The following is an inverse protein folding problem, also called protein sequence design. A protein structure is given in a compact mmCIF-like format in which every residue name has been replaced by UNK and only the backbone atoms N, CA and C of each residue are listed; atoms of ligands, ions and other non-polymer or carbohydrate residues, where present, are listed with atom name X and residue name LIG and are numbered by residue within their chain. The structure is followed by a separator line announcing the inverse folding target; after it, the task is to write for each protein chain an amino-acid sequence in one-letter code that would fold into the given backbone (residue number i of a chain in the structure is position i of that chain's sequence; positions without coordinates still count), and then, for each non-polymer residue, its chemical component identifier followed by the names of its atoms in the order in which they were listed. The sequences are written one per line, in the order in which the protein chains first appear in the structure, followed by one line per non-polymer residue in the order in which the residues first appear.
data_IF_354921023041
#
_entry.id   IF_354921023041
#
_cell.length_a   1.000
_cell.length_b   1.000
_cell.length_c   1.000
_cell.angle_alpha   90.00
_cell.angle_beta   90.00
_cell.angle_gamma   90.00
#
_symmetry.space_group_name_H-M   'P 1'
#
loop_
_entity.id
_entity.type
_entity.pdbx_description
1 polymer ?
#
# COMPACT_ATOMS: atom_id res chain seq x y z
N UNK A 1 9.84 -70.73 33.44
CA UNK A 1 8.99 -70.08 34.44
C UNK A 1 10.13 -68.99 34.35
N UNK A 2 10.91 -68.81 34.97
CA UNK A 2 12.10 -67.62 35.05
C UNK A 2 12.18 -67.37 33.42
N UNK A 3 12.40 -67.83 32.41
CA UNK A 3 12.82 -67.05 30.95
C UNK A 3 11.44 -66.92 30.45
N UNK A 4 10.52 -67.38 30.58
CA UNK A 4 9.01 -67.03 30.22
C UNK A 4 8.40 -65.37 30.85
N UNK A 5 9.14 -65.24 32.29
CA UNK A 5 8.85 -63.82 32.96
C UNK A 5 9.74 -63.06 32.17
N UNK A 6 11.02 -63.48 32.07
CA UNK A 6 12.25 -62.20 31.26
C UNK A 6 11.66 -61.88 29.57
N UNK A 7 11.04 -62.55 28.84
CA UNK A 7 10.02 -62.44 27.78
C UNK A 7 9.15 -61.70 27.50
N UNK A 8 8.23 -61.78 28.35
CA UNK A 8 7.48 -60.61 28.71
C UNK A 8 7.69 -59.32 29.01
N UNK A 9 8.15 -59.18 30.09
CA UNK A 9 9.31 -57.95 30.84
C UNK A 9 10.31 -57.40 29.38
N UNK A 10 10.69 -57.73 28.47
CA UNK A 10 11.16 -57.55 27.22
C UNK A 10 9.97 -56.79 26.47
N UNK A 11 9.46 -57.83 26.28
CA UNK A 11 8.66 -57.62 25.24
C UNK A 11 7.64 -56.09 25.79
N UNK A 12 7.09 -55.60 27.26
CA UNK A 12 7.32 -54.57 27.91
C UNK A 12 7.25 -53.46 27.39
N UNK A 13 8.74 -53.67 27.84
CA UNK A 13 9.63 -52.39 27.55
C UNK A 13 10.32 -51.86 25.91
N UNK A 14 10.12 -53.17 25.24
CA UNK A 14 9.96 -52.75 23.78
C UNK A 14 9.05 -51.87 23.25
N UNK A 15 7.37 -52.25 24.02
CA UNK A 15 6.32 -51.46 23.86
C UNK A 15 6.38 -49.96 24.40
N UNK A 16 6.89 -49.95 25.11
CA UNK A 16 6.69 -48.42 25.95
C UNK A 16 7.90 -47.81 25.58
N UNK A 17 9.43 -48.38 24.52
CA UNK A 17 9.67 -47.77 23.99
C UNK A 17 9.51 -47.24 22.42
N UNK A 18 8.79 -48.05 21.65
CA UNK A 18 8.64 -48.06 20.59
C UNK A 18 6.82 -46.59 21.17
N UNK A 19 6.06 -46.99 22.35
CA UNK A 19 5.29 -45.60 22.39
C UNK A 19 5.68 -44.30 22.94
N UNK A 20 6.88 -44.03 23.19
CA UNK A 20 7.84 -43.14 23.49
C UNK A 20 8.44 -42.57 22.18
N UNK A 21 9.27 -43.46 21.81
CA UNK A 21 9.64 -43.32 19.95
C UNK A 21 8.40 -42.61 19.21
N UNK A 22 7.39 -43.09 19.32
CA UNK A 22 6.30 -42.87 18.60
C UNK A 22 5.42 -41.24 18.95
N UNK A 23 5.54 -41.24 20.36
CA UNK A 23 4.86 -40.04 21.20
C UNK A 23 6.32 -38.57 20.71
N UNK A 24 7.64 -38.45 20.85
CA UNK A 24 8.57 -38.00 20.18
C UNK A 24 8.49 -38.04 18.74
N UNK A 25 8.23 -38.67 18.18
CA UNK A 25 7.77 -38.46 16.77
C UNK A 25 6.78 -37.51 16.22
N UNK A 26 5.38 -38.01 17.00
CA UNK A 26 4.73 -37.17 17.18
C UNK A 26 4.57 -35.82 17.50
N UNK A 27 5.32 -35.60 18.95
CA UNK A 27 5.70 -34.13 18.99
C UNK A 27 6.59 -33.15 18.23
N UNK A 28 6.96 -33.84 16.95
CA UNK A 28 8.06 -33.55 16.16
C UNK A 28 7.38 -32.97 15.02
N UNK A 29 6.61 -33.74 14.49
CA UNK A 29 5.61 -33.67 13.68
C UNK A 29 4.14 -32.57 14.05
N UNK A 30 4.10 -32.46 15.69
CA UNK A 30 3.40 -31.19 15.58
C UNK A 30 3.97 -29.66 15.50
N UNK A 31 4.63 -29.38 14.44
CA UNK A 31 5.52 -28.09 14.36
C UNK A 31 4.93 -27.56 13.03
N UNK A 32 4.40 -28.78 12.17
CA UNK A 32 3.39 -28.12 11.37
C UNK A 32 2.22 -28.05 11.55
N UNK A 33 1.90 -26.93 12.10
CA UNK A 33 0.17 -26.62 12.24
C UNK A 33 -0.24 -26.20 11.14
N UNK A 34 -1.63 -26.62 11.17
CA UNK A 34 -2.43 -26.25 9.78
C UNK A 34 -2.84 -24.87 10.37
N UNK A 35 -1.98 -24.35 10.84
CA UNK A 35 -2.31 -22.62 10.97
C UNK A 35 -2.63 -21.71 9.67
N UNK A 36 -3.46 -21.06 9.55
CA UNK A 36 -3.87 -20.92 8.07
C UNK A 36 -3.81 -19.08 8.56
N UNK A 37 -3.28 -18.09 8.04
CA UNK A 37 -3.33 -16.56 7.73
C UNK A 37 -3.88 -16.36 7.14
N UNK A 38 -5.10 -15.44 6.73
CA UNK A 38 -5.89 -14.81 5.96
C UNK A 38 -5.21 -13.59 5.50
N UNK A 39 -5.01 -13.37 4.35
CA UNK A 39 -3.79 -11.85 4.10
C UNK A 39 -4.66 -11.19 3.05
N UNK A 40 -5.27 -9.85 2.83
CA UNK A 40 -5.51 -9.27 2.37
C UNK A 40 -5.11 -8.23 1.82
N UNK A 41 -4.32 -8.06 0.42
CA UNK A 41 -3.76 -7.13 -0.04
C UNK A 41 -4.21 -6.21 -1.28
N UNK A 42 -3.33 -5.15 -1.56
CA UNK A 42 -3.01 -4.53 -3.12
C UNK A 42 -2.85 -5.80 -4.26
N UNK A 43 -3.00 -5.83 -5.14
CA UNK A 43 -2.18 -6.76 -6.22
C UNK A 43 -0.28 -6.21 -6.32
N UNK A 44 0.16 -6.91 -6.50
CA UNK A 44 2.08 -6.46 -6.88
C UNK A 44 2.55 -6.02 -5.56
N UNK A 45 1.86 -5.93 -4.27
CA UNK A 45 2.01 -5.12 -3.68
C UNK A 45 3.07 -5.95 -2.10
N UNK A 46 3.79 -7.08 -2.34
CA UNK A 46 4.38 -7.87 -1.61
C UNK A 46 5.26 -8.98 -2.63
N UNK A 47 6.56 -8.62 -1.82
CA UNK A 47 7.67 -9.50 -3.05
C UNK A 47 7.00 -11.55 -1.68
N UNK A 48 6.58 -12.02 -3.15
CA UNK A 48 5.63 -13.11 -2.37
C UNK A 48 7.14 -14.37 -2.07
N UNK A 49 8.17 -14.02 -2.31
CA UNK A 49 9.01 -15.00 -1.91
C UNK A 49 9.30 -14.37 0.01
N UNK A 50 8.97 -13.40 0.49
CA UNK A 50 8.70 -12.77 1.94
C UNK A 50 7.34 -13.87 2.59
N UNK A 51 6.59 -14.30 1.33
CA UNK A 51 5.41 -14.81 2.32
C UNK A 51 6.14 -16.30 2.23
N UNK A 52 6.56 -17.26 1.29
CA UNK A 52 7.45 -18.24 1.30
C UNK A 52 8.57 -18.15 2.66
N UNK A 53 9.20 -17.15 2.72
CA UNK A 53 10.25 -17.12 4.10
C UNK A 53 9.39 -16.95 5.30
N UNK A 54 8.39 -16.52 5.21
CA UNK A 54 7.56 -16.31 6.62
C UNK A 54 6.99 -17.67 7.00
N UNK A 55 6.45 -18.56 6.07
CA UNK A 55 5.75 -19.79 6.21
C UNK A 55 7.01 -20.46 6.64
N UNK A 56 8.44 -20.23 6.31
CA UNK A 56 9.00 -21.52 6.45
C UNK A 56 9.49 -21.25 7.83
N UNK A 57 9.51 -20.16 8.46
CA UNK A 57 10.05 -19.28 9.59
C UNK A 57 9.19 -19.82 10.94
N UNK A 58 8.01 -19.39 10.98
CA UNK A 58 6.63 -19.85 11.57
C UNK A 58 5.94 -21.25 11.54
N UNK A 59 6.05 -21.43 10.45
CA UNK A 59 5.46 -22.96 10.31
C UNK A 59 3.50 -22.71 9.22
N UNK A 60 3.18 -21.21 9.52
CA UNK A 60 1.84 -20.63 9.69
C UNK A 60 1.26 -20.50 7.87
N UNK A 61 0.62 -21.42 7.31
CA UNK A 61 0.76 -20.98 6.03
C UNK A 61 -0.26 -19.88 5.52
N UNK A 62 0.15 -18.88 4.68
CA UNK A 62 -0.44 -17.57 4.10
C UNK A 62 -1.26 -18.25 3.42
N UNK A 63 -2.64 -17.80 3.49
CA UNK A 63 -4.02 -18.02 2.12
C UNK A 63 -3.77 -16.28 2.16
N UNK A 64 -2.99 -16.16 0.33
CA UNK A 64 -2.78 -14.24 0.11
C UNK A 64 -3.85 -14.22 -0.65
N UNK A 65 -4.56 -13.33 -0.72
CA UNK A 65 -6.21 -12.28 -1.81
C UNK A 65 -5.78 -10.77 -1.93
N UNK A 66 -6.16 -10.85 -3.60
CA UNK A 66 -5.95 -9.53 -3.45
C UNK A 66 -7.32 -9.02 -3.79
N UNK A 67 -7.08 -7.36 -3.84
CA UNK A 67 -8.19 -6.46 -3.93
C UNK A 67 -7.74 -5.17 -4.78
N UNK A 68 -8.47 -4.39 -5.59
CA UNK A 68 -8.59 -3.87 -6.53
C UNK A 68 -8.50 -2.24 -6.56
N UNK A 69 -8.78 -1.98 -5.10
CA UNK A 69 -9.74 -0.84 -4.43
C UNK A 69 -10.24 -0.94 -3.07
N UNK A 70 -9.79 0.34 -2.14
CA UNK A 70 -9.92 0.33 -0.74
C UNK A 70 -11.93 -0.02 -0.74
N UNK A 71 -12.42 0.52 -1.73
CA UNK A 71 -14.27 0.05 -1.57
C UNK A 71 -14.36 -1.25 -1.52
N UNK A 72 -13.99 -1.79 -2.52
CA UNK A 72 -14.23 -3.30 -2.49
C UNK A 72 -13.31 -3.89 -1.39
N UNK A 73 -12.33 -4.09 -1.04
CA UNK A 73 -11.77 -4.19 0.42
C UNK A 73 -12.95 -4.14 1.56
N UNK A 74 -13.03 -3.09 1.68
CA UNK A 74 -14.38 -2.19 2.92
C UNK A 74 -15.69 -2.69 2.86
N UNK A 75 -16.04 -3.19 1.79
CA UNK A 75 -17.21 -4.15 1.52
C UNK A 75 -17.16 -5.65 2.00
N UNK A 76 -16.30 -6.21 1.79
CA UNK A 76 -15.96 -7.13 1.98
C UNK A 76 -15.84 -7.85 3.18
N UNK A 77 -15.05 -7.08 4.27
CA UNK A 77 -14.54 -6.47 5.19
C UNK A 77 -16.38 -6.41 6.46
N UNK A 78 -16.61 -5.60 5.85
CA UNK A 78 -17.78 -4.95 6.46
C UNK A 78 -19.14 -6.23 6.25
N UNK A 79 -18.62 -6.78 4.92
CA UNK A 79 -20.02 -8.00 4.77
C UNK A 79 -20.02 -9.28 5.59
N UNK A 80 -18.42 -9.64 5.98
CA UNK A 80 -18.42 -10.42 6.85
C UNK A 80 -18.40 -12.15 6.63
N UNK A 81 -18.77 -12.09 5.31
CA UNK A 81 -18.82 -13.67 4.81
C UNK A 81 -17.14 -14.26 4.58
N UNK A 82 -15.64 -13.60 4.79
CA UNK A 82 -15.04 -13.98 4.61
C UNK A 82 -14.03 -13.63 5.47
N UNK A 83 -13.17 -14.10 6.31
CA UNK A 83 -12.61 -13.11 7.77
C UNK A 83 -11.45 -13.73 6.89
N UNK A 84 -10.55 -12.33 7.47
CA UNK A 84 -9.10 -12.02 7.17
C UNK A 84 -8.36 -11.59 8.23
N UNK A 85 -7.28 -12.03 8.22
CA UNK A 85 -6.47 -12.07 9.46
C UNK A 85 -5.28 -10.17 9.52
N UNK A 86 -5.08 -10.23 7.88
CA UNK A 86 -4.43 -9.19 7.93
C UNK A 86 -5.24 -8.31 6.74
N UNK A 87 -5.18 -6.78 6.72
CA UNK A 87 -5.82 -6.39 5.54
C UNK A 87 -5.15 -5.21 5.33
N UNK A 88 -4.97 -4.39 4.06
CA UNK A 88 -3.94 -3.32 4.07
C UNK A 88 -4.36 -1.96 3.44
N UNK A 89 -5.59 -1.48 4.30
CA UNK A 89 -6.32 -0.23 3.64
C UNK A 89 -5.45 0.80 3.78
N UNK A 90 -5.60 2.00 2.90
CA UNK A 90 -5.55 3.18 2.86
C UNK A 90 -5.54 4.11 4.13
N UNK A 91 -5.12 4.78 4.46
CA UNK A 91 -5.51 5.82 5.22
C UNK A 91 -6.71 6.12 5.85
N UNK A 92 -7.48 6.74 4.60
CA UNK A 92 -8.90 7.16 4.62
C UNK A 92 -10.09 5.61 4.50
N UNK A 93 -9.60 4.89 4.24
CA UNK A 93 -10.47 3.55 4.84
C UNK A 93 -9.99 2.86 6.15
N UNK A 94 -8.61 3.32 6.90
CA UNK A 94 -8.48 3.09 8.30
C UNK A 94 -9.87 3.85 9.37
N UNK A 95 -9.49 5.62 8.62
CA UNK A 95 -10.83 6.08 9.34
C UNK A 95 -12.21 5.31 9.30
N UNK A 96 -12.55 5.32 8.25
CA UNK A 96 -13.92 4.51 7.53
C UNK A 96 -14.35 3.30 8.29
N UNK A 97 -12.91 2.40 8.50
CA UNK A 97 -13.16 1.17 9.36
C UNK A 97 -13.59 1.42 10.69
N UNK A 98 -12.33 2.08 11.56
CA UNK A 98 -12.30 2.39 12.79
C UNK A 98 -13.50 3.09 13.41
N UNK A 99 -14.68 3.66 12.45
CA UNK A 99 -15.35 4.31 13.25
C UNK A 99 -16.65 3.37 12.79
N UNK A 100 -16.71 2.76 11.78
CA UNK A 100 -17.51 1.61 11.58
C UNK A 100 -17.23 0.36 12.74
N UNK A 101 -16.08 0.50 13.66
CA UNK A 101 -15.58 -0.11 14.79
C UNK A 101 -15.26 -2.06 14.14
N UNK A 102 -15.16 -1.78 12.81
CA UNK A 102 -14.33 -3.29 12.09
C UNK A 102 -12.77 -3.35 12.49
N UNK A 103 -12.35 -2.40 13.12
CA UNK A 103 -10.65 -2.93 13.80
C UNK A 103 -10.50 -3.26 15.09
N UNK A 104 -9.34 -4.44 15.22
CA UNK A 104 -9.32 -4.58 16.18
C UNK A 104 -7.71 -3.47 16.78
N UNK A 105 -7.95 -3.55 18.04
CA UNK A 105 -7.07 -2.44 18.65
C UNK A 105 -5.74 -3.24 18.92
N UNK A 106 -4.79 -2.67 18.31
CA UNK A 106 -3.51 -3.18 18.31
C UNK A 106 -2.43 -3.38 19.28
N UNK A 107 -1.93 -4.58 19.89
CA UNK A 107 -0.98 -4.53 21.00
C UNK A 107 0.67 -4.59 20.25
N UNK A 108 1.27 -3.26 20.27
CA UNK A 108 2.28 -2.90 20.06
C UNK A 108 3.27 -3.70 20.72
N UNK A 109 3.56 -4.61 22.35
CA UNK A 109 4.17 -5.24 22.81
C UNK A 109 4.31 -6.52 22.23
N UNK A 110 3.33 -6.72 20.92
CA UNK A 110 3.53 -8.24 20.03
C UNK A 110 4.02 -7.56 18.95
N UNK A 111 4.70 -6.42 18.43
CA UNK A 111 5.06 -5.91 17.49
C UNK A 111 6.03 -5.37 17.45
N UNK A 112 7.63 -5.75 18.36
CA UNK A 112 8.75 -5.47 18.22
C UNK A 112 9.53 -4.82 17.36
N UNK A 113 9.23 -4.87 16.29
CA UNK A 113 9.60 -4.30 15.01
C UNK A 113 9.18 -2.86 14.85
N UNK A 114 8.28 -2.29 15.35
CA UNK A 114 7.40 -1.26 15.26
C UNK A 114 8.55 -0.05 15.49
N UNK A 115 9.36 -0.45 16.16
CA UNK A 115 10.46 0.79 16.26
C UNK A 115 11.32 1.15 15.16
N UNK A 116 11.38 0.55 14.30
CA UNK A 116 11.67 0.56 13.05
C UNK A 116 11.47 1.70 12.12
N UNK A 117 10.12 2.29 12.50
CA UNK A 117 9.46 2.92 11.70
C UNK A 117 10.01 4.31 12.47
N UNK A 118 9.78 5.20 11.69
CA UNK A 118 10.36 6.71 11.66
C UNK A 118 9.49 7.35 12.25
N UNK A 119 9.64 8.40 13.16
CA UNK A 119 8.45 9.21 14.18
C UNK A 119 7.42 9.99 13.20
N UNK A 120 8.29 10.68 12.09
CA UNK A 120 7.17 11.34 11.33
C UNK A 120 6.40 10.63 10.57
N UNK A 121 6.12 9.46 9.94
CA UNK A 121 5.13 8.93 10.16
C UNK A 121 4.19 8.53 10.35
N UNK A 122 4.67 8.11 12.13
CA UNK A 122 3.34 7.62 13.03
C UNK A 122 2.90 8.60 13.76
N UNK A 123 1.60 8.20 14.28
CA UNK A 123 0.76 8.95 15.25
C UNK A 123 -0.35 9.84 14.29
N UNK A 124 -0.32 9.81 13.25
CA UNK A 124 -0.62 10.48 12.21
C UNK A 124 -2.59 10.83 12.63
N UNK A 125 -2.87 11.83 11.85
CA UNK A 125 -4.13 12.76 12.35
C UNK A 125 -5.28 11.00 12.22
N UNK A 126 -5.04 10.28 11.50
CA UNK A 126 -6.15 9.20 10.65
C UNK A 126 -6.08 8.46 11.73
N UNK A 127 -5.44 7.49 12.69
CA UNK A 127 -4.94 6.95 13.47
C UNK A 127 -4.14 7.28 14.87
N UNK A 128 -4.42 8.09 15.33
CA UNK A 128 -3.47 8.77 16.66
C UNK A 128 -3.13 7.53 17.58
N UNK A 129 -1.29 7.40 18.05
CA UNK A 129 -1.13 6.52 18.54
C UNK A 129 -0.98 5.61 17.74
N UNK A 130 -1.47 5.17 16.49
CA UNK A 130 -1.28 3.98 15.55
C UNK A 130 -1.52 2.62 16.47
N UNK A 131 -3.32 3.19 17.09
CA UNK A 131 -3.74 2.64 17.95
C UNK A 131 -4.68 0.95 17.04
N UNK A 132 -4.79 1.41 15.38
CA UNK A 132 -5.61 0.32 14.82
C UNK A 132 -4.87 0.02 13.21
N UNK A 133 -3.50 0.59 13.33
CA UNK A 133 -3.05 0.56 11.98
C UNK A 133 -1.44 0.74 12.21
N UNK A 134 -0.84 0.58 11.17
CA UNK A 134 0.93 0.30 11.09
C UNK A 134 0.98 0.89 9.83
N UNK A 135 1.56 1.75 9.36
CA UNK A 135 2.13 1.89 8.24
C UNK A 135 2.97 0.87 7.29
N UNK A 136 3.12 0.71 5.95
CA UNK A 136 3.59 -0.24 5.41
C UNK A 136 4.39 0.46 4.22
N UNK A 137 3.63 1.30 3.40
CA UNK A 137 3.90 2.37 2.48
C UNK A 137 3.76 3.53 2.28
N UNK A 138 4.58 4.39 1.71
CA UNK A 138 3.77 5.87 1.48
C UNK A 138 4.08 6.40 0.45
N UNK A 139 3.57 6.87 -0.65
CA UNK A 139 3.83 7.99 -1.39
C UNK A 139 3.39 9.27 -1.64
N UNK A 140 3.27 9.53 -2.83
CA UNK A 140 2.11 11.05 -3.43
C UNK A 140 2.00 10.66 -4.85
N UNK A 141 1.22 11.63 -4.94
CA UNK A 141 0.52 11.82 -6.42
C UNK A 141 1.97 12.79 -7.34
N UNK A 142 2.07 12.98 -8.26
CA UNK A 142 2.94 13.93 -9.21
C UNK A 142 3.02 13.68 -10.69
N UNK A 143 3.97 14.36 -11.31
CA UNK A 143 4.17 14.46 -12.48
C UNK A 143 4.90 13.53 -13.15
N UNK A 144 5.08 12.53 -13.98
CA UNK A 144 6.00 11.95 -14.63
C UNK A 144 5.91 12.44 -15.75
N UNK A 145 7.43 13.07 -16.04
CA UNK A 145 7.63 12.97 -17.64
C UNK A 145 9.11 13.00 -17.85
N UNK A 146 8.99 13.06 -19.68
CA UNK A 146 9.96 12.20 -20.56
C UNK A 146 11.10 13.92 -20.77
N UNK A 147 12.19 14.04 -20.13
CA UNK A 147 12.79 15.15 -20.46
C UNK A 147 13.56 14.65 -21.88
N UNK A 148 13.92 13.95 -22.52
CA UNK A 148 14.22 13.79 -23.57
C UNK A 148 13.31 14.17 -24.70
N UNK A 149 11.56 13.92 -24.64
CA UNK A 149 10.79 14.12 -25.46
C UNK A 149 10.64 16.32 -25.35
N UNK A 150 10.71 16.50 -23.87
CA UNK A 150 10.40 17.52 -23.92
C UNK A 150 11.47 18.74 -22.99
N UNK A 151 12.80 18.79 -23.82
CA UNK A 151 14.10 18.98 -23.10
C UNK A 151 14.13 20.53 -22.14
N UNK A 152 13.00 21.42 -22.76
CA UNK A 152 12.81 22.80 -22.28
C UNK A 152 11.94 22.92 -21.77
N UNK A 153 11.36 22.05 -21.16
CA UNK A 153 9.80 21.97 -19.86
C UNK A 153 10.30 21.70 -18.64
N UNK A 154 9.74 22.77 -17.97
CA UNK A 154 10.10 21.87 -16.43
C UNK A 154 8.91 22.33 -15.60
N UNK A 155 8.40 20.86 -15.27
CA UNK A 155 6.93 20.93 -14.25
C UNK A 155 7.23 20.89 -12.93
N UNK A 156 6.38 21.37 -12.49
CA UNK A 156 6.72 22.34 -10.99
C UNK A 156 4.95 22.68 -10.43
N UNK A 157 4.09 22.88 -11.74
CA UNK A 157 2.94 23.19 -11.11
C UNK A 157 1.50 22.49 -11.95
N UNK A 158 0.42 21.77 -11.36
CA UNK A 158 -0.35 21.43 -11.96
C UNK A 158 -0.85 22.08 -13.60
N UNK A 159 -0.77 23.75 -13.28
CA UNK A 159 -0.84 24.06 -14.52
C UNK A 159 -0.18 24.08 -15.73
N UNK A 160 1.23 23.46 -15.70
CA UNK A 160 2.02 23.10 -16.76
C UNK A 160 1.24 21.88 -17.26
N UNK A 161 0.45 21.03 -17.23
CA UNK A 161 -0.24 20.36 -17.87
C UNK A 161 -1.17 20.58 -18.87
N UNK A 162 -1.57 22.05 -18.65
CA UNK A 162 -2.63 22.83 -19.49
C UNK A 162 -2.25 23.26 -20.69
N UNK A 163 -0.85 23.21 -20.96
CA UNK A 163 -0.31 23.91 -22.31
C UNK A 163 -0.21 22.90 -23.32
N UNK A 164 -0.88 23.53 -24.41
CA UNK A 164 -1.61 22.97 -25.65
C UNK A 164 0.05 21.80 -26.86
N UNK A 165 1.24 21.87 -26.43
CA UNK A 165 2.38 21.24 -26.70
C UNK A 165 2.06 19.85 -26.38
N UNK A 166 1.19 19.74 -25.33
CA UNK A 166 0.93 18.14 -24.46
C UNK A 166 -0.28 17.22 -25.32
N UNK A 167 -1.22 17.97 -26.31
CA UNK A 167 -2.01 17.51 -26.78
C UNK A 167 -2.23 15.91 -27.11
N UNK A 168 -2.87 15.53 -26.40
CA UNK A 168 -3.22 13.97 -26.43
C UNK A 168 -2.18 13.21 -26.62
N UNK A 169 -1.27 13.70 -25.08
CA UNK A 169 0.21 13.07 -25.14
C UNK A 169 0.90 13.01 -22.93
N UNK A 170 -0.95 12.88 -22.57
CA UNK A 170 -0.75 12.81 -21.32
C UNK A 170 -1.61 11.51 -20.75
N UNK A 171 -1.02 10.87 -20.14
CA UNK A 171 -1.17 9.62 -19.14
C UNK A 171 -1.99 10.35 -17.75
N UNK A 172 -3.66 9.85 -17.59
CA UNK A 172 -3.99 10.15 -16.11
C UNK A 172 -4.43 8.92 -15.47
N UNK A 173 -3.78 8.87 -13.79
CA UNK A 173 -4.43 7.21 -13.16
C UNK A 173 -5.66 7.32 -13.22
N UNK A 174 -6.36 6.11 -13.14
CA UNK A 174 -7.54 5.97 -13.11
C UNK A 174 -8.21 5.71 -11.84
N UNK A 175 -8.74 7.17 -10.92
CA UNK A 175 -8.91 7.23 -9.79
C UNK A 175 -9.22 8.99 -9.81
N UNK A 176 -10.76 8.59 -8.83
CA UNK A 176 -11.63 9.61 -8.89
C UNK A 176 -11.08 10.89 -8.12
N UNK A 177 -9.85 10.37 -6.72
CA UNK A 177 -9.49 11.18 -5.79
C UNK A 177 -8.88 12.18 -6.31
N UNK A 178 -7.73 11.27 -7.19
CA UNK A 178 -6.16 11.45 -7.39
C UNK A 178 -6.70 13.28 -8.89
N UNK A 179 -7.63 12.64 -9.70
CA UNK A 179 -7.67 13.30 -10.47
C UNK A 179 -8.74 14.90 -10.14
N UNK A 180 -9.68 14.42 -9.47
CA UNK A 180 -10.20 15.92 -8.83
C UNK A 180 -9.50 16.63 -7.62
N UNK A 181 -8.26 15.90 -6.97
CA UNK A 181 -7.82 16.77 -5.91
C UNK A 181 -6.81 17.67 -6.78
N UNK A 182 -6.15 16.90 -8.36
CA UNK A 182 -5.69 17.72 -8.93
C UNK A 182 -5.63 18.84 -9.78
N UNK A 183 -7.01 19.16 -10.12
CA UNK A 183 -7.91 20.12 -9.76
C UNK A 183 -8.31 21.11 -8.99
N UNK A 184 -8.58 20.13 -7.80
CA UNK A 184 -8.52 21.16 -6.55
C UNK A 184 -7.42 21.74 -6.54
N UNK A 185 -6.33 21.64 -6.00
CA UNK A 185 -4.91 21.59 -5.56
C UNK A 185 -4.66 23.04 -6.65
N UNK A 186 -4.77 23.16 -7.94
CA UNK A 186 -4.20 23.88 -8.78
C UNK A 186 -5.17 25.21 -8.44
N UNK A 187 -6.36 25.11 -8.14
CA UNK A 187 -7.52 26.43 -7.75
C UNK A 187 -7.33 26.81 -6.51
N UNK A 188 -6.24 26.09 -5.54
CA UNK A 188 -6.14 26.38 -4.48
C UNK A 188 -7.02 25.93 -3.34
N UNK A 189 -7.42 24.98 -3.72
CA UNK A 189 -8.47 24.57 -2.71
C UNK A 189 -7.66 22.87 -1.75
N UNK A 190 -8.02 22.74 -0.44
CA UNK A 190 -7.84 21.63 0.33
C UNK A 190 -8.13 20.24 -0.87
N UNK A 191 -7.45 18.76 -1.20
CA UNK A 191 -7.72 17.63 -1.45
C UNK A 191 -9.11 17.11 -0.70
N UNK A 192 -8.86 17.56 0.68
CA UNK A 192 -10.28 16.71 1.46
C UNK A 192 -11.67 17.54 1.28
N UNK A 193 -11.32 18.97 -0.06
CA UNK A 193 -12.96 19.64 -0.16
C UNK A 193 -13.61 19.25 -0.09
N UNK A 194 -14.80 19.16 1.09
CA UNK A 194 -16.45 19.23 0.98
C UNK A 194 -17.12 19.87 0.05
N UNK A 195 -17.28 21.10 -0.14
CA UNK A 195 -18.01 21.66 -0.94
C UNK A 195 -18.41 21.56 -1.91
N UNK A 196 -19.42 21.17 -2.31
CA UNK A 196 -19.68 20.74 -4.19
C UNK A 196 -19.65 22.00 -5.26
N UNK A 197 -19.51 23.37 -5.12
CA UNK A 197 -19.52 24.29 -5.72
C UNK A 197 -17.93 24.58 -5.73
N UNK A 198 -16.70 24.09 -4.94
CA UNK A 198 -15.43 23.80 -5.07
C UNK A 198 -15.19 22.75 -6.57
N UNK A 199 -15.52 21.16 -5.34
CA UNK A 199 -15.64 20.40 -6.49
C UNK A 199 -16.23 20.76 -8.24
N UNK A 200 -17.03 21.14 -8.46
CA UNK A 200 -17.61 21.05 -9.30
C UNK A 200 -16.67 22.29 -10.21
N UNK A 201 -16.16 23.19 -9.86
CA UNK A 201 -15.28 24.37 -10.02
C UNK A 201 -14.14 23.38 -10.36
N UNK A 202 -13.49 22.48 -9.96
CA UNK A 202 -12.09 21.74 -10.31
C UNK A 202 -12.86 20.76 -11.22
N UNK A 203 -14.15 20.35 -11.75
CA UNK A 203 -14.08 19.59 -12.63
C UNK A 203 -14.57 20.47 -13.71
N UNK A 204 -14.80 21.48 -13.92
CA UNK A 204 -14.97 22.80 -14.95
C UNK A 204 -13.38 22.90 -15.50
N UNK A 205 -12.50 22.79 -14.47
CA UNK A 205 -11.58 23.55 -14.94
C UNK A 205 -10.45 21.94 -15.84
N UNK A 206 -11.07 21.01 -15.58
CA UNK A 206 -9.73 19.62 -15.38
C UNK A 206 -10.63 19.49 -17.13
N UNK A 207 -11.74 20.18 -17.90
CA UNK A 207 -12.44 20.41 -18.97
C UNK A 207 -11.44 20.65 -19.94
N UNK A 208 -10.86 21.48 -19.18
CA UNK A 208 -9.71 22.42 -20.13
C UNK A 208 -8.24 21.71 -20.79
N UNK A 209 -8.48 20.74 -19.71
CA UNK A 209 -6.72 19.44 -19.48
C UNK A 209 -7.55 18.15 -21.05
N UNK A 210 -8.91 18.43 -21.14
CA UNK A 210 -9.40 17.28 -21.89
C UNK A 210 -8.35 17.03 -23.36
N UNK A 211 -7.88 17.79 -23.89
CA UNK A 211 -7.36 18.66 -24.98
C UNK A 211 -6.05 17.32 -24.77
N UNK A 212 -5.31 17.31 -24.25
CA UNK A 212 -3.73 17.00 -23.46
C UNK A 212 -3.80 15.49 -23.29
N UNK A 213 -5.15 15.15 -22.63
CA UNK A 213 -5.38 13.89 -22.27
C UNK A 213 -5.23 12.58 -23.37
N UNK A 214 -4.42 11.68 -23.13
CA UNK A 214 -4.41 10.80 -23.92
C UNK A 214 -5.51 9.79 -23.28
N UNK A 215 -5.51 9.44 -22.22
CA UNK A 215 -6.12 8.03 -21.50
C UNK A 215 -6.05 8.30 -20.27
N UNK A 216 -6.90 7.76 -19.59
CA UNK A 216 -7.25 7.32 -17.74
C UNK A 216 -7.24 5.87 -17.65
N UNK A 217 -5.89 5.78 -17.37
CA UNK A 217 -5.75 4.56 -17.75
C UNK A 217 -5.14 3.36 -15.73
N UNK A 218 -5.27 2.38 -15.58
CA UNK A 218 -4.96 1.78 -14.55
C UNK A 218 -3.52 1.10 -14.55
N UNK A 219 -3.06 0.09 -14.14
CA UNK A 219 -1.41 -0.64 -14.51
C UNK A 219 -0.77 -0.49 -15.26
N UNK A 220 -1.59 -0.12 -16.59
CA UNK A 220 -0.84 -0.58 -17.49
C UNK A 220 -0.22 0.72 -18.04
N UNK A 221 -0.41 2.06 -17.37
CA UNK A 221 0.31 3.17 -17.65
C UNK A 221 1.66 3.09 -17.60
N UNK A 222 2.47 2.11 -16.69
CA UNK A 222 3.64 2.04 -16.92
C UNK A 222 4.15 1.71 -18.30
N UNK A 223 3.18 0.10 -19.05
CA UNK A 223 3.57 -0.30 -19.79
C UNK A 223 3.37 1.04 -21.39
N UNK A 224 2.43 1.57 -21.31
CA UNK A 224 2.02 3.06 -22.01
C UNK A 224 3.26 3.85 -22.20
N UNK A 225 3.84 3.85 -21.46
CA UNK A 225 5.22 5.02 -21.05
C UNK A 225 6.43 4.32 -21.49
N UNK A 226 6.54 3.10 -21.67
CA UNK A 226 8.07 2.90 -22.08
C UNK A 226 7.84 2.40 -23.59
N UNK A 227 6.60 2.50 -23.88
CA UNK A 227 6.33 1.96 -25.36
C UNK A 227 6.34 3.29 -26.10
N UNK A 228 6.02 4.58 -25.50
CA UNK A 228 6.33 5.95 -25.89
C UNK A 228 4.49 5.78 -26.29
N UNK A 229 3.41 5.49 -25.47
CA UNK A 229 2.23 6.14 -26.30
C UNK A 229 1.85 6.73 -25.26
N UNK A 230 2.58 7.84 -24.60
CA UNK A 230 2.36 9.09 -23.73
C UNK A 230 3.97 9.19 -23.05
N UNK A 231 4.32 11.01 -22.71
CA UNK A 231 5.55 11.44 -22.13
C UNK A 231 5.07 12.17 -21.30
N UNK A 232 4.46 12.46 -20.82
CA UNK A 232 3.61 12.95 -19.84
C UNK A 232 2.46 12.36 -18.81
N UNK A 233 3.00 11.86 -17.46
CA UNK A 233 1.78 11.17 -16.82
C UNK A 233 1.67 12.07 -15.44
N UNK A 234 0.41 11.80 -14.58
CA UNK A 234 0.13 11.77 -13.67
C UNK A 234 0.09 10.64 -12.81
N UNK A 235 0.30 10.30 -11.87
CA UNK A 235 0.80 8.89 -11.14
C UNK A 235 1.45 9.14 -9.77
N UNK A 236 0.43 7.57 -9.18
CA UNK A 236 1.40 7.09 -8.03
C UNK A 236 3.07 7.64 -8.19
N UNK A 237 3.75 7.80 -6.77
CA UNK A 237 5.66 7.89 -6.79
C UNK A 237 5.88 6.30 -6.55
N UNK A 238 5.15 5.19 -6.65
CA UNK A 238 5.40 4.10 -6.93
C UNK A 238 5.59 3.73 -8.14
N UNK A 239 4.48 4.04 -8.91
CA UNK A 239 4.93 3.97 -10.32
C UNK A 239 5.76 4.55 -11.26
N UNK A 240 6.15 6.00 -10.85
CA UNK A 240 7.34 6.43 -11.29
C UNK A 240 8.74 6.22 -10.70
N UNK A 241 9.22 5.64 -9.34
CA UNK A 241 10.11 5.03 -9.30
C UNK A 241 10.70 4.26 -9.88
N UNK A 242 10.29 3.22 -10.44
CA UNK A 242 11.05 2.30 -11.18
C UNK A 242 11.06 3.23 -12.69
N UNK A 243 10.87 3.70 -13.05
CA UNK A 243 10.81 4.12 -14.49
C UNK A 243 12.33 5.14 -13.82
N UNK A 244 11.82 6.41 -13.92
CA UNK A 244 12.99 7.25 -12.99
C UNK A 244 14.20 6.21 -12.49
N UNK A 245 14.69 5.00 -12.07
CA UNK A 245 15.77 4.59 -11.75
C UNK A 245 16.61 3.57 -12.57
N UNK A 246 15.59 3.43 -13.19
CA UNK A 246 16.01 2.52 -14.86
C UNK A 246 16.52 3.32 -15.88
N UNK A 247 15.41 4.28 -16.52
CA UNK A 247 16.12 5.41 -17.13
C UNK A 247 16.20 7.03 -17.07
N UNK A 248 17.58 7.05 -16.80
CA UNK A 248 17.17 8.91 -16.93
C UNK A 248 16.77 9.90 -17.79
N UNK A 249 16.23 9.40 -18.66
CA UNK A 249 14.72 10.31 -19.14
C UNK A 249 14.04 10.68 -18.46
N UNK A 250 13.81 9.47 -17.56
CA UNK A 250 12.35 10.46 -16.80
C UNK A 250 12.55 11.28 -15.89
N UNK A 251 11.49 12.30 -15.31
CA UNK A 251 11.74 12.79 -14.05
C UNK A 251 10.22 12.50 -13.34
N UNK A 252 10.18 12.53 -11.98
CA UNK A 252 8.89 12.55 -11.12
C UNK A 252 9.36 14.41 -10.23
N UNK A 253 8.31 15.03 -10.39
CA UNK A 253 7.97 15.69 -9.44
C UNK A 253 6.80 16.07 -8.60
N UNK A 254 6.54 16.80 -7.60
CA UNK A 254 5.59 16.86 -6.80
C UNK A 254 5.29 18.53 -7.11
N UNK A 255 4.05 18.87 -7.66
CA UNK A 255 3.64 20.31 -7.92
C UNK A 255 3.67 20.99 -6.98
N UNK A 256 4.06 22.16 -6.76
CA UNK A 256 4.24 23.52 -5.55
C UNK A 256 2.78 23.83 -4.85
N UNK A 257 1.69 23.72 -6.01
CA UNK A 257 0.29 23.63 -5.06
C UNK A 257 0.28 22.87 -3.84
N UNK A 258 0.99 22.01 -4.06
CA UNK A 258 0.53 20.50 -3.16
C UNK A 258 0.01 19.37 -4.00
N UNK A 259 0.19 18.43 -2.84
CA UNK A 259 -0.56 17.00 -3.44
C UNK A 259 -0.85 16.04 -2.38
N UNK A 260 -1.51 14.81 -2.85
CA UNK A 260 -1.47 13.72 -1.63
C UNK A 260 -0.40 13.23 -1.00
N UNK A 261 -0.45 12.80 0.37
CA UNK A 261 0.86 11.88 1.15
C UNK A 261 -0.41 10.95 1.33
N UNK A 262 -0.08 9.82 0.89
CA UNK A 262 -0.96 8.70 1.15
C UNK A 262 -0.49 7.86 1.89
N UNK A 263 -0.88 6.97 3.00
CA UNK A 263 -0.11 6.05 3.62
C UNK A 263 -1.47 4.87 3.32
N UNK A 264 -0.57 3.64 3.05
CA UNK A 264 -1.46 2.38 2.81
C UNK A 264 -0.88 1.71 4.28
N UNK A 265 -1.65 0.73 4.82
CA UNK A 265 -1.47 0.61 6.66
C UNK A 265 -1.79 -0.85 6.41
N UNK A 266 -1.19 -1.72 7.56
CA UNK A 266 -1.51 -3.16 8.14
C UNK A 266 -2.28 -2.89 9.35
N UNK A 267 -3.55 -3.48 9.46
CA UNK A 267 -4.65 -3.60 10.13
C UNK A 267 -5.42 -5.17 10.23
N UNK A 268 -5.78 -5.40 11.70
CA UNK A 268 -6.66 -6.54 12.18
C UNK A 268 -7.75 -6.63 12.33
N UNK A 269 -8.66 -7.36 11.27
CA UNK A 269 -10.20 -6.65 11.18
C UNK A 269 -10.80 -7.24 12.90
N UNK A 270 -11.79 -6.74 12.79
CA UNK A 270 -12.40 -7.70 13.95
C UNK A 270 -13.19 -9.00 13.69
N UNK A 271 -12.99 -9.31 12.32
CA UNK A 271 -13.32 -10.94 12.26
C UNK A 271 -12.06 -12.14 11.96
N UNK A 272 -10.89 -11.17 12.45
CA UNK A 272 -9.84 -12.29 12.57
C UNK A 272 -9.64 -13.29 13.43
N UNK A 273 -9.62 -14.36 12.60
CA UNK A 273 -9.80 -15.90 13.62
C UNK A 273 -8.39 -16.40 14.22
N UNK A 274 -6.79 -15.88 13.51
CA UNK A 274 -5.49 -15.78 13.33
C UNK A 274 -4.87 -14.42 14.21
N UNK A 275 -5.28 -13.81 15.25
CA UNK A 275 -4.52 -12.77 15.73
C UNK A 275 -3.35 -12.75 16.05
N UNK A 276 -2.97 -13.84 16.12
CA UNK A 276 -1.29 -14.19 16.66
C UNK A 276 -0.48 -14.30 15.51
N UNK A 277 -0.94 -14.70 14.56
CA UNK A 277 -0.50 -15.16 12.89
C UNK A 277 -0.10 -13.92 12.26
N UNK A 278 -0.78 -13.12 12.15
CA UNK A 278 -1.51 -11.37 12.38
C UNK A 278 -0.02 -10.49 13.04
N UNK A 279 -0.34 -10.73 14.41
CA UNK A 279 1.25 -9.58 14.82
C UNK A 279 2.80 -10.51 14.46
N UNK A 280 2.72 -12.10 14.33
CA UNK A 280 3.41 -12.33 14.01
C UNK A 280 4.33 -12.02 12.57
N UNK A 281 3.41 -12.02 11.24
CA UNK A 281 3.14 -11.09 10.13
C UNK A 281 3.78 -10.02 10.07
N UNK A 282 2.96 -8.67 10.92
CA UNK A 282 3.10 -7.51 10.60
C UNK A 282 4.22 -7.39 11.56
N UNK A 283 4.85 -8.18 12.43
CA UNK A 283 6.45 -7.80 12.86
C UNK A 283 7.13 -8.43 12.36
N UNK A 284 7.41 -9.47 10.86
CA UNK A 284 7.66 -9.94 9.87
C UNK A 284 7.99 -9.00 9.07
N UNK A 285 7.38 -8.51 8.82
CA UNK A 285 7.37 -7.10 7.18
C UNK A 285 7.73 -6.42 7.92
N UNK A 286 7.65 -5.60 9.64
CA UNK A 286 8.72 -4.72 9.70
C UNK A 286 10.10 -4.91 10.19
N UNK A 287 10.71 -6.16 9.66
CA UNK A 287 12.08 -6.70 10.50
C UNK A 287 13.34 -5.43 8.81
N UNK A 288 13.77 -4.81 9.36
CA UNK A 288 14.67 -3.98 8.31
C UNK A 288 14.82 -4.68 7.27
N UNK A 289 15.36 -6.26 7.23
CA UNK A 289 15.50 -6.76 6.03
C UNK A 289 14.49 -7.06 5.48
N UNK A 290 13.37 -7.31 5.69
CA UNK A 290 12.27 -8.14 5.20
C UNK A 290 11.82 -7.03 4.39
N UNK A 291 11.57 -5.54 5.52
CA UNK A 291 10.85 -4.43 4.68
C UNK A 291 11.55 -3.83 3.63
N UNK A 292 13.27 -3.73 3.35
CA UNK A 292 13.94 -3.31 2.58
C UNK A 292 14.09 -3.71 1.36
N UNK A 293 13.64 -5.61 1.39
CA UNK A 293 13.62 -6.14 0.51
C UNK A 293 12.15 -6.17 -0.35
N UNK A 294 11.43 -6.15 0.52
CA UNK A 294 9.89 -5.61 -0.06
C UNK A 294 9.96 -4.19 -0.57
N UNK A 295 10.62 -3.18 -0.51
CA UNK A 295 10.56 -1.74 -0.96
C UNK A 295 11.26 -2.04 -2.11
N UNK A 296 12.37 -2.66 -2.32
CA UNK A 296 13.08 -2.84 -3.59
C UNK A 296 12.72 -3.38 -4.18
N UNK A 297 11.12 -4.60 -4.47
CA UNK A 297 10.59 -5.00 -5.01
C UNK A 297 9.10 -4.38 -5.59
N UNK A 298 8.76 -3.67 -4.84
CA UNK A 298 7.21 -2.94 -5.20
C UNK A 298 8.22 -1.88 -5.43
N UNK A 299 8.66 -0.96 -5.56
CA UNK A 299 8.88 0.65 -5.77
C UNK A 299 8.26 1.90 -4.95
N UNK A 300 7.98 1.45 -3.74
CA UNK A 300 7.09 2.44 -3.43
C UNK A 300 7.89 2.78 -2.07
N UNK A 301 8.25 3.72 -1.54
CA UNK A 301 8.72 4.75 -0.36
C UNK A 301 8.52 3.76 0.93
N UNK A 302 9.26 3.63 1.64
CA UNK A 302 8.74 2.76 3.05
C UNK A 302 9.04 3.74 4.15
N UNK A 303 8.13 3.82 5.57
CA UNK A 303 8.18 4.13 6.18
C UNK A 303 9.06 3.58 7.07
N UNK A 304 9.49 2.34 6.83
CA UNK A 304 10.35 1.89 7.93
C UNK A 304 12.07 2.69 7.93
N UNK A 305 12.35 3.32 8.75
CA UNK A 305 13.82 4.00 8.82
C UNK A 305 15.11 3.15 8.53
N UNK A 306 14.75 1.72 9.33
CA UNK A 306 15.88 1.00 9.46
C UNK A 306 16.06 -0.31 8.14
N UNK A 307 14.88 -0.19 7.38
CA UNK A 307 14.96 -0.50 6.36
C UNK A 307 15.10 0.33 5.51
N UNK A 308 14.76 1.59 5.34
CA UNK A 308 15.39 2.82 4.46
C UNK A 308 16.73 2.93 4.22
N UNK A 309 17.45 2.75 5.53
CA UNK A 309 18.85 2.75 5.52
C UNK A 309 19.55 1.84 4.99
N UNK A 310 19.76 0.12 4.59
CA UNK A 310 19.66 -0.67 3.55
C UNK A 310 19.69 -0.58 1.73
N UNK A 311 18.28 0.68 1.56
CA UNK A 311 18.42 0.50 0.24
C UNK A 311 19.35 1.43 -0.17
N UNK A 312 19.91 1.16 -1.30
CA UNK A 312 21.29 1.91 -2.35
C UNK A 312 21.04 3.20 -2.09
N UNK A 313 21.84 3.60 -1.79
CA UNK A 313 22.07 5.56 -2.03
C UNK A 313 21.14 5.89 -2.68
N UNK A 314 20.87 5.77 -3.89
CA UNK A 314 20.68 6.32 -4.98
C UNK A 314 18.76 6.29 -4.83
N UNK A 315 18.11 5.47 -3.69
CA UNK A 315 16.42 5.56 -4.16
C UNK A 315 16.47 5.90 -2.07
N UNK A 316 17.44 5.50 -1.69
CA UNK A 316 17.21 6.17 0.11
C UNK A 316 17.51 7.81 0.54
N UNK A 317 18.16 8.41 -0.69
CA UNK A 317 18.50 9.92 -0.83
C UNK A 317 17.61 10.39 -1.91
N UNK A 318 16.87 9.80 -2.43
CA UNK A 318 16.02 10.24 -3.79
C UNK A 318 14.52 11.28 -3.18
N UNK A 319 14.62 12.77 -2.74
CA UNK A 319 13.92 13.45 -2.57
C UNK A 319 12.78 13.11 -3.26
N UNK A 320 12.33 13.12 -4.30
CA UNK A 320 11.19 12.99 -4.84
C UNK A 320 10.26 11.70 -4.38
N UNK A 321 10.93 10.65 -3.81
CA UNK A 321 10.29 9.84 -3.34
C UNK A 321 10.19 9.61 -2.06
N UNK A 322 10.79 10.32 -1.32
CA UNK A 322 10.94 10.99 0.20
C UNK A 322 11.43 12.22 0.66
N UNK A 323 10.13 12.73 0.43
CA UNK A 323 10.36 14.41 0.15
C UNK A 323 10.39 14.38 1.82
N UNK A 324 11.19 15.96 1.73
CA UNK A 324 11.67 16.74 2.94
C UNK A 324 10.52 17.34 3.63
N UNK A 325 10.59 17.87 4.87
CA UNK A 325 9.73 17.66 6.04
C UNK A 325 9.11 19.30 5.42
N UNK A 326 10.25 20.46 4.77
CA UNK A 326 9.55 21.24 4.20
C UNK A 326 8.31 21.35 3.02
N UNK A 327 9.08 20.07 1.83
CA UNK A 327 7.52 19.41 0.99
C UNK A 327 6.77 19.29 1.91
N UNK A 328 6.77 18.08 2.78
CA UNK A 328 5.30 18.01 3.18
C UNK A 328 4.33 18.70 3.92
N UNK A 329 5.25 19.85 3.83
CA UNK A 329 4.10 20.98 4.68
C UNK A 329 2.95 21.44 3.69
N UNK A 330 3.58 20.87 2.27
CA UNK A 330 2.21 21.41 1.16
C UNK A 330 1.62 20.02 0.67
N UNK A 331 1.64 19.03 1.55
CA UNK A 331 1.25 17.79 0.74
C UNK A 331 -0.19 17.40 2.18
N UNK A 332 -1.33 16.80 1.69
CA UNK A 332 -2.14 16.39 2.70
C UNK A 332 -2.71 14.98 2.77
N UNK A 333 -2.65 14.39 3.96
CA UNK A 333 -3.26 12.78 4.15
C UNK A 333 -4.61 13.09 3.52
N UNK A 334 -4.92 11.96 2.52
CA UNK A 334 -6.75 11.83 2.58
C UNK A 334 -7.40 11.65 4.10
N UNK A 335 -8.76 12.43 4.32
CA UNK A 335 -9.39 11.93 5.12
C UNK A 335 -10.56 11.10 4.49
N UNK A 336 -11.22 10.69 5.28
CA UNK A 336 -12.55 10.10 4.97
C UNK A 336 -13.59 11.66 4.58
N UNK A 337 -14.12 11.34 3.60
CA UNK A 337 -14.94 12.35 2.74
C UNK A 337 -16.23 12.40 3.29
N UNK A 338 -16.84 10.98 3.75
CA UNK A 338 -18.26 10.63 3.63
C UNK A 338 -18.89 10.51 2.50
N UNK A 339 -19.83 9.61 2.28
CA UNK A 339 -20.27 8.97 1.38
C UNK A 339 -20.91 10.09 0.42
N UNK A 340 -21.89 11.30 0.91
CA UNK A 340 -21.85 12.32 -0.54
C UNK A 340 -21.23 13.20 -0.90
N UNK A 341 -20.01 13.15 0.02
CA UNK A 341 -18.39 14.17 -0.82
C UNK A 341 -18.23 13.29 -1.78
N UNK A 342 -18.11 11.78 -0.67
CA UNK A 342 -17.37 11.04 -2.12
C UNK A 342 -18.29 10.67 -3.51
N UNK A 343 -18.96 10.41 -3.53
CA UNK A 343 -20.20 10.49 -4.81
C UNK A 343 -19.87 11.70 -5.43
N UNK A 344 -19.89 13.00 -5.23
CA UNK A 344 -19.63 14.16 -5.64
C UNK A 344 -18.45 14.00 -6.47
N UNK A 345 -17.28 13.65 -5.81
CA UNK A 345 -16.02 13.55 -6.45
C UNK A 345 -16.67 12.09 -7.45
N UNK A 346 -16.81 11.49 -7.32
CA UNK A 346 -16.58 10.41 -8.24
C UNK A 346 -17.58 10.96 -9.55
N UNK A 347 -18.68 11.53 -9.40
CA UNK A 347 -19.54 12.00 -10.13
C UNK A 347 -18.99 12.98 -11.16
N UNK A 348 -17.94 13.74 -10.53
CA UNK A 348 -17.32 14.39 -11.60
C UNK A 348 -16.41 14.44 -12.22
N UNK A 349 -15.55 12.98 -11.65
CA UNK A 349 -14.38 12.21 -12.13
C UNK A 349 -15.45 11.94 -13.21
N UNK A 350 -16.55 10.97 -13.62
CA UNK A 350 -16.85 10.33 -14.52
C UNK A 350 -17.16 11.25 -15.65
N UNK A 351 -17.94 12.86 -14.91
CA UNK A 351 -18.08 13.60 -16.08
C UNK A 351 -17.08 13.94 -16.82
N UNK A 352 -16.08 14.09 -15.93
CA UNK A 352 -14.55 14.27 -16.70
C UNK A 352 -14.42 13.25 -17.94
N UNK A 353 -14.13 12.23 -17.50
CA UNK A 353 -13.47 10.43 -18.32
C UNK A 353 -14.78 10.98 -19.73
N UNK A 354 -15.75 11.42 -19.31
CA UNK A 354 -17.23 10.82 -20.56
C UNK A 354 -16.83 12.38 -21.23
N UNK A 355 -15.74 13.25 -21.53
CA UNK A 355 -15.51 14.65 -21.76
C UNK A 355 -14.34 14.39 -22.92
N UNK A 356 -13.24 12.76 -22.59
CA UNK A 356 -12.29 12.76 -23.16
C UNK A 356 -12.83 11.93 -25.10
N UNK A 357 -12.28 12.52 -25.48
CA UNK A 357 -12.76 11.81 -26.70
C UNK A 357 -11.72 10.33 -27.33
#
# INVERSE_FOLDING_TARGET
MKRFFQLIISAIVIGILCLMISHWFKSKDNTHSNEKLYVYNWGEYIDLSLIKKFEKETGIQVVYETFDSNEAMEAKIRNGGTHYDVAFPSEYTVQKLKKAKLLETLNHDKIPNIRNLDNDYMNLSYDPNNRYSIPYFFGTVGILYDKEKYPNETFDSWDDLYHSQFKNDILLVDGAREIIEMGLNKLGYSLNDKNPTHIHQAEKDLHNLAPQVRGIVGDEITMMLQQNEGHVAVVWSGVAAPLVQENTRYNYVIPKEGSNLWFDNMVIPKTAQNKEGAYKFMNFLLDAQNSAQNTEWVGYATPNKAARSKLPKKVRNDYRFYPSNQEQQRLEVYKDLGQTSLSDYNESFLNFKMSLK
#
